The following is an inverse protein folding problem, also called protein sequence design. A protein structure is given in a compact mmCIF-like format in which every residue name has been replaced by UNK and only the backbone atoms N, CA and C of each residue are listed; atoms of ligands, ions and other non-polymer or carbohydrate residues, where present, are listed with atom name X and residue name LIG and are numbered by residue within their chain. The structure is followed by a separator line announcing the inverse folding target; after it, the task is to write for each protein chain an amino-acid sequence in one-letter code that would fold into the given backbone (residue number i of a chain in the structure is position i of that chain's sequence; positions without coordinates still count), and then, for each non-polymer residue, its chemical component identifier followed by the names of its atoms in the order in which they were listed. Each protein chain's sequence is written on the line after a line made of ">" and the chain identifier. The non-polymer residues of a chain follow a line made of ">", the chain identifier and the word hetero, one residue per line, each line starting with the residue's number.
data_IF_926116948449
#
_entry.id   IF_926116948449
#
_cell.length_a   1.000
_cell.length_b   1.000
_cell.length_c   1.000
_cell.angle_alpha   90.00
_cell.angle_beta   90.00
_cell.angle_gamma   90.00
#
_symmetry.space_group_name_H-M   'P 1'
#
loop_
_entity.id
_entity.type
_entity.pdbx_description
1 polymer ?
#
# COMPACT_ATOMS: atom_id res chain seq x y z
N UNK A 1 -10.78 -16.13 -53.73
CA UNK A 1 -11.27 -16.09 -52.20
C UNK A 1 -10.74 -16.90 -51.18
N UNK A 2 -9.19 -16.85 -50.63
CA UNK A 2 -8.25 -17.55 -49.95
C UNK A 2 -8.24 -16.98 -48.82
N UNK A 3 -9.12 -15.82 -48.13
CA UNK A 3 -8.89 -14.42 -46.83
C UNK A 3 -8.72 -15.97 -46.11
N UNK A 4 -7.37 -17.12 -45.77
CA UNK A 4 -7.63 -18.02 -44.61
C UNK A 4 -5.89 -18.10 -44.08
N UNK A 5 -5.19 -17.17 -43.81
CA UNK A 5 -4.38 -17.36 -43.33
C UNK A 5 -3.53 -15.97 -42.90
N UNK A 6 -4.09 -15.97 -41.34
CA UNK A 6 -3.26 -14.99 -40.30
C UNK A 6 -3.67 -15.88 -39.18
N UNK A 7 -3.90 -16.38 -38.81
CA UNK A 7 -3.80 -16.47 -37.18
C UNK A 7 -3.23 -17.70 -36.56
N UNK A 8 -2.06 -17.45 -36.62
CA UNK A 8 -1.37 -17.86 -35.80
C UNK A 8 0.24 -17.75 -36.07
N UNK A 9 0.81 -16.98 -35.13
CA UNK A 9 2.10 -16.19 -34.40
C UNK A 9 1.82 -15.69 -32.98
N UNK A 10 0.79 -15.65 -32.34
CA UNK A 10 1.12 -14.90 -30.49
C UNK A 10 1.99 -16.05 -30.03
N UNK A 11 3.25 -15.73 -29.79
CA UNK A 11 4.19 -16.02 -28.90
C UNK A 11 3.91 -15.61 -27.67
N UNK A 12 4.11 -16.55 -26.94
CA UNK A 12 3.55 -16.23 -25.19
C UNK A 12 4.77 -15.22 -24.87
N UNK A 13 4.55 -13.82 -24.28
CA UNK A 13 5.00 -12.98 -23.96
C UNK A 13 6.07 -13.92 -23.59
N UNK A 14 7.66 -13.01 -23.52
CA UNK A 14 8.82 -13.25 -22.91
C UNK A 14 8.11 -13.38 -21.36
N UNK A 15 8.84 -14.22 -20.43
CA UNK A 15 8.30 -14.37 -19.18
C UNK A 15 8.82 -13.27 -18.24
N UNK A 16 9.80 -12.11 -18.33
CA UNK A 16 10.16 -10.84 -17.79
C UNK A 16 9.32 -10.37 -18.03
N UNK A 17 7.99 -9.98 -19.66
CA UNK A 17 7.06 -9.02 -19.73
C UNK A 17 5.64 -9.50 -19.03
N UNK A 18 5.65 -10.63 -19.05
CA UNK A 18 4.83 -11.69 -18.56
C UNK A 18 4.74 -11.14 -17.06
N UNK A 19 5.84 -10.93 -16.38
CA UNK A 19 6.22 -10.42 -14.58
C UNK A 19 5.60 -9.59 -14.65
N UNK A 20 6.31 -8.11 -15.90
CA UNK A 20 5.53 -6.44 -15.22
C UNK A 20 4.08 -6.56 -15.77
N UNK A 21 3.45 -7.46 -16.51
CA UNK A 21 2.33 -6.96 -16.80
C UNK A 21 1.38 -7.36 -15.58
N UNK A 22 2.33 -8.72 -15.00
CA UNK A 22 0.92 -9.34 -13.56
C UNK A 22 1.17 -8.01 -12.55
N UNK A 23 2.25 -7.78 -12.02
CA UNK A 23 2.56 -6.55 -11.62
C UNK A 23 1.54 -5.20 -11.70
N UNK A 24 2.11 -4.89 -12.57
CA UNK A 24 0.87 -3.51 -13.02
C UNK A 24 -0.39 -3.60 -12.73
N UNK A 25 -0.73 -5.15 -13.48
CA UNK A 25 -2.64 -5.74 -13.01
C UNK A 25 -3.05 -5.42 -11.53
N UNK A 26 -2.11 -6.03 -10.63
CA UNK A 26 -1.91 -6.39 -9.34
C UNK A 26 -1.69 -4.85 -8.49
N UNK A 27 -1.17 -4.16 -9.31
CA UNK A 27 -1.25 -2.19 -8.98
C UNK A 27 -2.77 -1.71 -8.82
N UNK A 28 -2.87 -2.13 -10.19
CA UNK A 28 -4.04 -1.73 -10.56
C UNK A 28 -5.46 -1.17 -9.95
N UNK A 29 -5.44 -3.19 -9.58
CA UNK A 29 -6.39 -3.85 -9.12
C UNK A 29 -6.56 -3.57 -7.38
N UNK A 30 -5.27 -3.30 -7.05
CA UNK A 30 -5.10 -2.96 -5.15
C UNK A 30 -5.56 -1.50 -5.30
N UNK A 31 -5.28 -0.43 -5.77
CA UNK A 31 -5.11 1.26 -6.17
C UNK A 31 -6.14 1.33 -5.19
N UNK A 32 -7.16 1.03 -4.99
CA UNK A 32 -8.25 1.59 -4.63
C UNK A 32 -8.34 1.41 -3.24
N UNK A 33 -8.15 0.17 -3.00
CA UNK A 33 -7.90 -0.36 -1.04
C UNK A 33 -6.28 -0.22 -0.58
N UNK A 34 -5.54 0.44 -1.46
CA UNK A 34 -4.05 0.89 -0.94
C UNK A 34 -4.52 2.16 -0.33
N UNK A 35 -5.56 3.12 -1.35
CA UNK A 35 -6.07 4.75 -0.80
C UNK A 35 -6.80 4.75 0.26
N UNK A 36 -7.78 3.50 0.43
CA UNK A 36 -8.60 3.00 1.46
C UNK A 36 -7.81 2.78 3.03
N UNK A 37 -6.44 2.02 2.63
CA UNK A 37 -5.39 1.91 3.76
C UNK A 37 -5.26 3.25 4.20
N UNK A 38 -4.86 4.25 3.79
CA UNK A 38 -4.10 5.51 5.19
C UNK A 38 -6.30 6.56 5.14
N UNK A 39 -7.02 5.78 5.17
CA UNK A 39 -8.41 6.39 6.09
C UNK A 39 -8.33 5.89 7.49
N UNK A 40 -8.10 6.26 8.34
CA UNK A 40 -8.30 5.93 9.87
C UNK A 40 -10.12 4.91 9.92
N UNK A 41 -9.82 3.54 10.53
CA UNK A 41 -10.56 2.35 10.42
C UNK A 41 -11.28 2.08 9.12
N UNK A 42 -11.18 2.60 7.75
CA UNK A 42 -10.73 1.85 6.62
C UNK A 42 -9.62 1.42 6.04
N UNK A 43 -8.99 1.77 6.96
CA UNK A 43 -7.26 0.85 6.61
C UNK A 43 -7.40 -1.13 6.51
N UNK A 44 -8.68 -1.58 7.72
CA UNK A 44 -8.85 -2.58 7.52
C UNK A 44 -9.60 -3.64 6.31
N UNK A 45 -10.22 -2.38 5.42
CA UNK A 45 -10.80 -2.76 4.09
C UNK A 45 -9.47 -3.52 3.52
N UNK A 46 -8.57 -3.10 3.03
CA UNK A 46 -7.62 -4.25 1.98
C UNK A 46 -6.92 -5.07 2.88
N UNK A 47 -6.96 -5.01 4.07
CA UNK A 47 -6.22 -6.12 5.26
C UNK A 47 -7.32 -7.35 5.40
N UNK A 48 -8.26 -7.25 5.35
CA UNK A 48 -9.02 -8.71 5.01
C UNK A 48 -10.05 -8.82 4.21
N UNK A 49 -10.28 -7.86 3.04
CA UNK A 49 -10.90 -7.87 1.99
C UNK A 49 -10.18 -8.00 0.65
N UNK A 50 -9.23 -7.83 1.00
CA UNK A 50 -8.14 -8.00 -0.72
C UNK A 50 -6.56 -8.62 -0.04
N UNK A 51 -7.11 -9.77 0.63
CA UNK A 51 -5.78 -10.22 1.22
C UNK A 51 -4.51 -10.94 0.00
N UNK A 52 -5.05 -11.57 -1.05
CA UNK A 52 -4.51 -11.45 -2.21
C UNK A 52 -3.54 -10.73 -3.20
N UNK A 53 -4.22 -9.33 -2.83
CA UNK A 53 -3.28 -7.93 -3.47
C UNK A 53 -2.38 -7.66 -2.61
N UNK A 54 -1.09 -7.97 -2.91
CA UNK A 54 0.20 -7.43 -1.55
C UNK A 54 0.14 -6.18 -1.70
N UNK A 55 -0.19 -5.29 -3.16
CA UNK A 55 0.12 -3.95 -2.99
C UNK A 55 -1.28 -3.37 -1.55
N UNK A 56 -2.22 -3.66 -2.02
CA UNK A 56 -3.18 -2.86 -1.56
C UNK A 56 -3.14 -3.33 0.23
N UNK A 57 -2.75 -5.03 0.68
CA UNK A 57 -2.45 -5.02 2.26
C UNK A 57 -0.98 -4.29 2.88
N UNK A 58 -0.18 -3.91 1.98
CA UNK A 58 0.93 -3.78 2.56
C UNK A 58 0.61 -1.95 2.74
N UNK A 59 -0.09 -1.13 1.44
CA UNK A 59 -0.42 0.03 1.89
C UNK A 59 -1.69 -0.16 3.92
N UNK A 60 -2.66 -0.71 3.22
CA UNK A 60 -3.19 -1.08 4.40
C UNK A 60 -2.78 -1.30 5.75
N UNK A 61 -1.13 -2.47 5.42
CA UNK A 61 -0.76 -2.28 7.08
C UNK A 61 0.00 -0.95 7.44
N UNK A 62 0.54 0.05 6.80
CA UNK A 62 1.03 1.38 7.34
C UNK A 62 0.00 1.90 7.19
N UNK A 63 -1.27 1.89 6.96
CA UNK A 63 -2.33 2.73 7.66
C UNK A 63 -3.13 2.60 8.91
N UNK A 64 -2.53 0.79 9.16
CA UNK A 64 -3.50 0.46 10.23
C UNK A 64 -1.94 0.90 11.83
N UNK A 65 -0.93 0.86 11.39
CA UNK A 65 0.00 1.74 12.16
C UNK A 65 0.13 2.88 12.30
N UNK A 66 -0.36 3.70 11.40
CA UNK A 66 -1.05 5.58 11.43
C UNK A 66 -1.69 5.24 12.16
N UNK A 67 -3.24 4.31 12.32
CA UNK A 67 -3.86 4.49 13.16
C UNK A 67 -4.29 4.08 14.79
N UNK A 68 -2.90 2.97 14.67
CA UNK A 68 -2.29 2.84 16.52
C UNK A 68 -1.90 3.87 17.26
N UNK A 69 -1.01 4.53 16.59
CA UNK A 69 -0.50 5.88 16.38
C UNK A 69 -1.57 7.07 17.04
N UNK A 70 -2.15 7.18 15.95
CA UNK A 70 -3.24 8.18 16.33
C UNK A 70 -4.21 7.98 17.47
N UNK A 71 -4.43 6.71 17.66
CA UNK A 71 -5.21 6.06 18.61
C UNK A 71 -4.79 6.44 20.00
N UNK A 72 -3.47 6.12 19.85
CA UNK A 72 -2.27 6.50 21.02
C UNK A 72 -2.22 8.06 21.41
N UNK A 73 -2.15 8.82 20.58
CA UNK A 73 -2.16 10.18 20.94
C UNK A 73 -3.23 10.67 21.15
N UNK A 74 -4.54 10.10 20.83
CA UNK A 74 -5.52 10.72 21.51
C UNK A 74 -5.92 10.60 22.93
N UNK A 75 -5.49 9.39 23.15
CA UNK A 75 -5.10 8.53 24.53
C UNK A 75 -4.43 9.72 25.68
N UNK A 76 -3.46 10.40 25.40
CA UNK A 76 -2.61 11.56 25.95
C UNK A 76 -3.21 12.61 25.37
N UNK A 77 -4.04 13.10 25.26
CA UNK A 77 -4.10 14.70 24.27
C UNK A 77 -4.96 15.46 25.61
N UNK A 78 -5.29 14.97 26.66
CA UNK A 78 -5.51 15.23 27.61
C UNK A 78 -5.09 16.60 28.21
N UNK A 79 -6.03 17.35 29.17
CA UNK A 79 -5.36 19.05 29.12
C UNK A 79 -3.56 18.95 30.21
N UNK A 80 -2.66 18.87 29.65
CA UNK A 80 -1.54 19.39 30.38
C UNK A 80 -0.28 19.22 29.36
N UNK A 81 1.28 19.95 30.05
CA UNK A 81 2.08 20.07 28.99
C UNK A 81 2.29 18.93 28.20
N UNK A 82 2.08 17.82 28.05
CA UNK A 82 2.14 17.04 26.74
C UNK A 82 1.24 16.87 26.10
N UNK A 83 0.18 18.05 25.62
CA UNK A 83 -1.15 17.59 25.07
C UNK A 83 -0.28 18.22 23.28
N UNK A 84 0.33 19.58 23.50
CA UNK A 84 1.62 20.04 22.34
C UNK A 84 2.04 18.67 21.67
N UNK A 85 2.91 17.79 22.50
CA UNK A 85 3.96 16.99 21.75
C UNK A 85 2.57 15.89 20.58
N UNK A 86 1.15 15.42 21.67
CA UNK A 86 0.76 14.71 20.92
C UNK A 86 -0.23 15.11 19.45
N UNK A 87 -0.22 16.26 20.10
CA UNK A 87 -0.82 17.33 18.87
C UNK A 87 0.08 17.25 17.47
N UNK A 88 1.25 17.09 17.83
CA UNK A 88 2.28 17.70 16.75
C UNK A 88 2.49 15.61 16.30
N UNK A 89 1.98 14.85 16.92
CA UNK A 89 2.21 13.10 16.47
C UNK A 89 1.26 13.10 15.76
N UNK A 90 -0.39 13.33 16.24
CA UNK A 90 -1.26 13.77 15.41
C UNK A 90 -1.38 14.00 14.01
N UNK A 91 -0.59 15.47 13.38
CA UNK A 91 -0.18 16.11 12.69
C UNK A 91 0.28 15.35 11.90
N UNK A 92 2.01 15.02 11.74
CA UNK A 92 2.37 13.62 11.59
C UNK A 92 2.25 12.63 10.74
N UNK A 93 1.05 12.26 11.33
CA UNK A 93 0.15 10.74 11.16
C UNK A 93 -0.78 11.49 9.77
N UNK A 94 -1.23 12.80 10.47
CA UNK A 94 -1.75 12.98 8.89
C UNK A 94 -1.13 13.59 7.20
N UNK A 95 0.12 13.98 7.88
CA UNK A 95 0.83 13.84 6.39
C UNK A 95 1.41 13.09 5.98
N UNK A 96 2.06 11.96 6.72
CA UNK A 96 2.19 10.38 6.54
C UNK A 96 1.04 9.94 5.64
N UNK A 97 -0.13 10.16 5.89
CA UNK A 97 -1.22 9.15 5.71
C UNK A 97 -2.02 9.80 4.16
N UNK A 98 -1.54 10.90 3.98
CA UNK A 98 -1.61 12.24 2.90
C UNK A 98 -0.86 11.62 1.76
N UNK A 99 0.81 11.62 2.43
CA UNK A 99 1.67 11.23 1.35
C UNK A 99 1.61 9.57 0.75
N UNK A 100 0.85 8.40 1.83
CA UNK A 100 0.91 7.38 1.34
C UNK A 100 -0.73 7.30 0.47
N UNK A 101 -1.26 8.15 0.60
CA UNK A 101 -2.24 8.05 -0.54
C UNK A 101 -1.55 8.58 -2.03
N UNK A 102 -0.66 9.45 -1.51
CA UNK A 102 -0.39 9.93 -3.07
C UNK A 102 0.78 9.20 -3.92
N UNK A 103 0.94 7.86 -2.87
CA UNK A 103 1.86 7.22 -3.19
C UNK A 103 1.21 6.11 -3.56
N UNK A 104 0.01 5.61 -3.16
CA UNK A 104 -0.91 4.61 -3.72
C UNK A 104 -1.49 5.20 -5.07
N UNK A 105 -1.59 6.33 -5.47
CA UNK A 105 -2.15 6.88 -6.50
C UNK A 105 -1.11 7.16 -7.26
N UNK A 106 0.00 6.90 -7.46
CA UNK A 106 1.42 6.81 -8.49
C UNK A 106 1.77 5.31 -8.43
N UNK A 107 0.71 3.71 -7.81
CA UNK A 107 1.03 2.66 -7.90
C UNK A 107 2.68 2.44 -7.17
N UNK A 108 2.94 3.75 -6.54
CA UNK A 108 4.51 2.98 -5.81
C UNK A 108 4.30 2.16 -4.84
N UNK A 109 4.86 1.52 -4.67
CA UNK A 109 4.90 0.79 -3.08
C UNK A 109 6.00 1.61 -2.05
N UNK A 110 5.42 2.44 -1.27
CA UNK A 110 6.47 3.51 -0.35
C UNK A 110 7.00 2.09 0.50
N UNK A 111 7.77 1.55 0.56
CA UNK A 111 9.03 0.77 2.01
C UNK A 111 9.55 2.11 2.03
N UNK A 112 9.34 1.93 3.69
CA UNK A 112 10.45 2.39 4.25
C UNK A 112 11.49 1.98 4.69
N UNK A 113 13.06 2.78 4.08
CA UNK A 113 13.89 2.29 3.92
C UNK A 113 14.72 1.99 5.13
N UNK A 114 15.17 0.63 5.27
CA UNK A 114 15.72 0.44 6.99
C UNK A 114 15.15 -1.28 7.21
N UNK A 115 14.08 -1.72 6.77
CA UNK A 115 13.66 -2.89 7.33
C UNK A 115 13.68 -4.10 6.34
N UNK A 116 14.13 -3.06 4.67
CA UNK A 116 14.55 -4.28 3.63
C UNK A 116 15.80 -5.22 4.24
N UNK A 117 16.44 -4.43 4.38
CA UNK A 117 17.81 -5.36 4.36
C UNK A 117 17.88 -6.30 5.71
N UNK A 118 17.18 -6.05 6.55
CA UNK A 118 17.10 -7.69 7.09
C UNK A 118 16.14 -8.34 7.17
N UNK A 119 15.11 -8.64 6.00
CA UNK A 119 14.00 -9.73 5.19
C UNK A 119 14.92 -10.24 4.24
N UNK A 120 15.80 -10.01 3.77
CA UNK A 120 16.76 -10.95 2.55
C UNK A 120 17.84 -11.33 3.38
N UNK A 121 18.24 -11.37 4.55
CA UNK A 121 18.89 -12.03 5.41
C UNK A 121 18.59 -13.51 5.90
N UNK A 122 16.87 -13.47 6.21
CA UNK A 122 16.15 -14.21 6.84
C UNK A 122 15.78 -14.88 5.25
N UNK A 123 15.80 -16.02 4.90
CA UNK A 123 14.99 -17.19 4.55
C UNK A 123 14.46 -17.55 5.66
N UNK A 124 12.89 -17.55 5.13
CA UNK A 124 11.94 -18.48 5.96
C UNK A 124 11.05 -18.87 4.99
#
# INVERSE_FOLDING_TARGET
>A
MDDSTNQQNVKAPPQEQKGEYDELREIEEGKAGAILGYIPFLCFIPLIMMKDNKFAVKHGKQGLLLLLMELLAFIFLFPGISSFFWRMILILCAIAAFIGILNSLQGKEYRIPYISDITDKFNF
#
